data_IF_091658943332
#
_entry.id   IF_091658943332
#
_cell.length_a   1.000
_cell.length_b   1.000
_cell.length_c   1.000
_cell.angle_alpha   90.00
_cell.angle_beta   90.00
_cell.angle_gamma   90.00
#
_symmetry.space_group_name_H-M   'P 1'
#
loop_
_entity.id
_entity.type
_entity.pdbx_description
1 polymer ?
#
# COMPACT_ATOMS: atom_id res chain seq x y z
N UNK A 1 -7.49 24.49 9.31
CA UNK A 1 -7.91 24.24 7.44
C UNK A 1 -6.16 24.38 6.88
N UNK A 2 -5.70 22.91 6.54
CA UNK A 2 -4.50 23.22 5.98
C UNK A 2 -4.42 23.27 4.89
N UNK A 3 -3.76 24.76 4.26
CA UNK A 3 -3.27 25.12 3.15
C UNK A 3 -2.19 24.28 2.50
N UNK A 4 -2.80 23.57 1.15
CA UNK A 4 -2.01 22.55 0.90
C UNK A 4 -1.55 23.22 -0.79
N UNK A 5 -0.93 23.45 -0.17
CA UNK A 5 -0.32 24.62 -1.74
C UNK A 5 -0.15 23.47 -3.03
N UNK A 6 -0.04 23.70 -4.39
CA UNK A 6 -0.44 22.70 -5.33
C UNK A 6 1.12 21.98 -5.62
N UNK A 7 2.25 23.04 -5.23
CA UNK A 7 3.51 22.45 -4.93
C UNK A 7 3.87 21.62 -3.67
N UNK A 8 3.09 21.71 -2.65
CA UNK A 8 3.51 20.72 -1.77
C UNK A 8 2.47 19.30 -1.87
N UNK A 9 1.56 19.40 -2.85
CA UNK A 9 0.52 18.31 -3.31
C UNK A 9 1.40 17.64 -4.26
N UNK A 10 2.39 18.77 -5.46
CA UNK A 10 3.03 17.66 -5.89
C UNK A 10 4.05 17.10 -5.67
N UNK A 11 4.70 18.09 -4.66
CA UNK A 11 6.21 16.97 -3.87
C UNK A 11 5.31 15.40 -3.33
N UNK A 12 4.43 15.66 -2.69
CA UNK A 12 3.37 14.57 -1.51
C UNK A 12 3.26 13.08 -2.61
N UNK A 13 2.53 13.92 -3.89
CA UNK A 13 2.61 12.45 -4.94
C UNK A 13 3.43 12.30 -5.29
N UNK A 14 4.85 12.76 -5.74
CA UNK A 14 5.92 12.13 -5.86
C UNK A 14 6.35 11.30 -5.00
N UNK A 15 6.49 11.57 -3.64
CA UNK A 15 6.96 11.57 -2.81
C UNK A 15 6.36 9.66 -2.77
N UNK A 16 4.62 9.53 -2.95
CA UNK A 16 3.79 8.50 -2.99
C UNK A 16 4.62 7.57 -3.87
N UNK A 17 4.56 8.39 -5.29
CA UNK A 17 4.84 7.70 -6.50
C UNK A 17 6.39 6.58 -6.35
N UNK A 18 7.13 7.16 -5.51
CA UNK A 18 8.42 6.48 -5.24
C UNK A 18 8.77 5.85 -4.20
N UNK A 19 8.10 5.65 -3.03
CA UNK A 19 7.58 4.24 -2.15
C UNK A 19 6.77 3.71 -3.06
N UNK A 20 5.83 3.81 -3.92
CA UNK A 20 5.04 2.46 -4.30
C UNK A 20 6.14 1.89 -5.58
N UNK A 21 7.76 2.44 -5.55
CA UNK A 21 8.24 2.15 -7.00
C UNK A 21 9.05 1.45 -5.77
N UNK A 22 9.56 1.52 -5.15
CA UNK A 22 10.62 0.76 -3.82
C UNK A 22 9.21 -0.52 -3.42
N UNK A 23 8.27 -0.28 -3.17
CA UNK A 23 7.58 -0.95 -2.12
C UNK A 23 7.52 -2.40 -4.11
N UNK A 24 6.91 -1.85 -4.99
CA UNK A 24 7.20 -2.86 -6.22
C UNK A 24 8.58 -3.75 -6.40
N UNK A 25 9.45 -2.91 -6.35
CA UNK A 25 10.59 -3.86 -6.38
C UNK A 25 10.45 -4.82 -5.27
N UNK A 26 10.52 -4.71 -4.11
CA UNK A 26 10.55 -5.63 -2.64
C UNK A 26 9.81 -6.58 -3.16
N UNK A 27 8.26 -6.39 -3.47
CA UNK A 27 7.23 -7.56 -3.61
C UNK A 27 8.11 -7.92 -4.90
N UNK A 28 8.36 -8.00 -5.96
CA UNK A 28 8.98 -8.59 -6.56
C UNK A 28 10.21 -9.44 -6.32
N UNK A 29 11.04 -9.01 -5.66
CA UNK A 29 11.97 -10.09 -5.55
C UNK A 29 11.87 -10.31 -4.49
N UNK A 30 10.63 -10.65 -3.67
CA UNK A 30 10.32 -11.65 -2.47
C UNK A 30 10.41 -13.36 -2.71
N UNK A 31 10.88 -14.15 -1.77
CA UNK A 31 11.18 -15.36 -2.14
C UNK A 31 9.92 -15.83 -2.25
N UNK A 32 9.81 -17.27 -3.30
CA UNK A 32 8.78 -17.96 -3.58
C UNK A 32 7.70 -18.42 -2.54
N UNK A 33 6.58 -18.16 -2.28
CA UNK A 33 5.96 -18.42 -0.72
C UNK A 33 5.98 -17.66 0.26
N UNK A 34 6.82 -16.42 0.09
CA UNK A 34 6.89 -15.28 1.30
C UNK A 34 5.17 -14.75 1.55
N UNK A 35 4.95 -14.44 2.96
CA UNK A 35 3.53 -14.37 3.27
C UNK A 35 3.43 -12.76 3.10
N UNK A 36 2.95 -11.89 2.51
CA UNK A 36 2.35 -10.68 2.78
C UNK A 36 1.15 -10.07 3.42
N UNK A 37 1.59 -8.83 3.96
CA UNK A 37 0.73 -8.28 4.96
C UNK A 37 -0.03 -7.28 4.88
N UNK A 38 -1.06 -7.01 4.60
CA UNK A 38 -1.59 -5.51 4.69
C UNK A 38 -2.03 -4.89 5.88
N UNK A 39 -1.65 -3.23 6.09
CA UNK A 39 -1.94 -3.02 7.04
C UNK A 39 -2.46 -1.91 7.50
N UNK A 40 -3.75 -2.25 6.34
CA UNK A 40 -5.00 -1.29 5.95
C UNK A 40 -6.15 -2.23 7.45
N UNK A 41 -6.56 -1.27 7.96
CA UNK A 41 -8.04 -1.76 8.82
C UNK A 41 -8.98 -2.65 7.93
N UNK A 42 -8.87 -3.82 7.90
CA UNK A 42 -9.53 -4.91 7.15
C UNK A 42 -10.76 -5.00 8.08
N UNK A 43 -11.91 -5.47 7.49
CA UNK A 43 -13.19 -5.80 8.19
C UNK A 43 -12.74 -7.06 8.76
N UNK A 44 -13.56 -7.58 10.09
CA UNK A 44 -13.24 -8.64 10.83
C UNK A 44 -13.16 -9.94 10.26
N UNK A 45 -13.86 -10.25 9.40
CA UNK A 45 -14.28 -11.08 8.26
C UNK A 45 -13.45 -11.59 7.31
N UNK A 46 -12.52 -10.91 6.71
CA UNK A 46 -11.90 -11.25 6.04
C UNK A 46 -10.12 -11.58 6.42
N UNK A 47 -10.32 -11.21 7.36
CA UNK A 47 -8.55 -11.26 8.60
C UNK A 47 -8.71 -12.53 8.80
N UNK A 48 -6.95 -13.02 8.72
CA UNK A 48 -6.39 -13.95 8.79
C UNK A 48 -5.77 -13.91 10.28
N UNK A 49 -6.05 -14.73 10.99
CA UNK A 49 -6.11 -14.31 12.63
C UNK A 49 -4.62 -15.09 12.86
N UNK A 50 -3.17 -14.76 13.71
CA UNK A 50 -2.56 -15.43 14.31
C UNK A 50 -2.63 -15.54 15.60
N UNK A 51 -2.43 -16.62 15.56
CA UNK A 51 -2.54 -16.56 17.72
C UNK A 51 -1.25 -16.18 18.24
N UNK A 52 -0.83 -14.99 18.98
CA UNK A 52 -0.08 -14.66 19.73
C UNK A 52 -0.32 -15.00 21.43
N UNK A 53 0.81 -15.31 21.92
CA UNK A 53 0.88 -15.51 23.81
C UNK A 53 -0.44 -15.08 24.71
N UNK A 54 -0.92 -15.14 25.22
CA UNK A 54 -1.98 -14.59 26.27
C UNK A 54 -3.40 -14.23 25.94
N UNK A 55 -3.43 -14.68 25.11
CA UNK A 55 -5.21 -14.62 24.06
C UNK A 55 -5.37 -13.66 23.56
N UNK A 56 -3.97 -12.82 23.19
CA UNK A 56 -3.98 -11.76 21.99
C UNK A 56 -4.06 -12.30 21.04
N UNK A 57 -5.09 -11.33 20.20
CA UNK A 57 -5.67 -11.98 18.36
C UNK A 57 -5.09 -10.37 17.83
N UNK A 58 -3.96 -10.93 16.91
CA UNK A 58 -3.35 -9.72 15.70
C UNK A 58 -3.97 -10.26 14.57
N UNK A 59 -4.52 -9.03 13.92
CA UNK A 59 -5.19 -8.95 13.18
C UNK A 59 -4.30 -8.86 11.58
N UNK A 60 -4.07 -10.02 10.74
CA UNK A 60 -3.59 -9.48 9.75
C UNK A 60 -3.88 -10.14 8.58
N UNK A 61 -4.46 -9.37 7.70
CA UNK A 61 -5.17 -9.62 5.71
C UNK A 61 -3.67 -10.41 5.86
N UNK A 62 -3.92 -11.53 5.52
CA UNK A 62 -2.86 -12.48 4.80
C UNK A 62 -3.13 -12.05 2.74
N UNK A 63 -2.22 -11.67 2.61
CA UNK A 63 -2.40 -10.93 0.82
C UNK A 63 -0.93 -12.23 0.14
N UNK A 64 -1.92 -12.76 -0.78
CA UNK A 64 -0.51 -12.77 -2.28
C UNK A 64 0.26 -12.18 -2.44
N UNK A 65 1.97 -12.56 -3.09
CA UNK A 65 2.25 -10.87 -3.07
C UNK A 65 1.78 -10.58 -4.39
N UNK A 66 1.08 -11.40 -5.54
CA UNK A 66 0.93 -11.07 -7.07
C UNK A 66 -0.74 -10.48 -6.59
N UNK A 67 -1.82 -10.31 -5.18
CA UNK A 67 -2.50 -9.49 -5.25
C UNK A 67 -1.68 -8.19 -4.35
N UNK A 68 -0.84 -8.11 -3.38
CA UNK A 68 -0.21 -7.27 -3.16
C UNK A 68 0.59 -6.27 -4.72
N UNK A 69 0.88 -7.04 -5.29
CA UNK A 69 1.52 -6.27 -6.59
C UNK A 69 0.58 -5.33 -7.36
N UNK A 70 -0.69 -6.13 -7.27
CA UNK A 70 -1.88 -5.63 -8.04
C UNK A 70 -2.51 -4.21 -7.62
N UNK A 71 -2.57 -4.17 -6.28
CA UNK A 71 -3.36 -2.88 -5.32
C UNK A 71 -1.82 -1.84 -5.66
N UNK A 72 -0.74 -2.48 -5.42
CA UNK A 72 0.42 -0.99 -5.81
C UNK A 72 0.49 -0.66 -7.16
N UNK A 73 0.05 -1.68 -8.48
CA UNK A 73 -0.11 -0.98 -9.49
C UNK A 73 -1.42 -0.27 -9.96
N UNK A 74 -2.36 -0.08 -8.99
CA UNK A 74 -3.85 0.47 -9.34
C UNK A 74 -3.23 1.25 -8.52
N UNK A 75 -2.85 1.64 -6.94
CA UNK A 75 -2.25 3.21 -6.57
C UNK A 75 -1.87 3.88 -7.42
N UNK A 76 -0.48 3.43 -8.30
CA UNK A 76 0.24 4.18 -8.65
C UNK A 76 -0.31 4.98 -9.68
N UNK A 77 -1.46 4.14 -10.83
CA UNK A 77 -2.38 4.49 -11.65
C UNK A 77 -3.15 5.82 -11.46
N UNK A 78 -3.73 5.62 -9.96
CA UNK A 78 -4.40 6.87 -9.37
C UNK A 78 -3.71 7.80 -8.95
N UNK A 79 -2.15 7.74 -9.04
CA UNK A 79 -1.39 8.67 -8.65
C UNK A 79 -0.52 9.56 -9.75
N UNK A 80 -1.26 8.90 -10.74
CA UNK A 80 -0.38 9.25 -12.38
C UNK A 80 -1.65 9.98 -12.67
N UNK A 81 -2.77 9.59 -12.39
CA UNK A 81 -4.12 10.09 -12.95
C UNK A 81 -4.34 11.79 -12.51
N UNK A 82 -4.01 11.75 -10.98
CA UNK A 82 -3.73 12.70 -10.36
C UNK A 82 -2.60 13.98 -10.45
N UNK A 83 -1.63 13.31 -10.43
CA UNK A 83 -0.35 14.30 -11.24
C UNK A 83 -0.79 14.90 -12.85
N UNK A 84 -1.37 14.32 -13.28
CA UNK A 84 -1.46 14.64 -14.89
C UNK A 84 -2.94 15.97 -14.59
N UNK A 85 -3.63 15.76 -13.57
CA UNK A 85 -4.79 16.87 -13.33
C UNK A 85 -4.00 17.87 -12.75
N UNK A 86 -2.96 17.73 -12.09
CA UNK A 86 -2.01 19.12 -11.52
C UNK A 86 -1.10 19.71 -12.40
N UNK A 87 -0.46 19.40 -13.52
CA UNK A 87 0.42 19.87 -14.52
C UNK A 87 -0.88 19.89 -15.94
N UNK A 88 -1.01 21.47 -15.86
CA UNK A 88 -1.86 22.38 -16.72
C UNK A 88 -1.59 22.06 -18.33
#
# INVERSE_FOLDING_TARGET
MADVTPERRNEEIHRQLHTLQVLEAELRSLKPGAKVYNAISTPLDKARVIPHAHNQMALFPNLDSKTALKDVERQKKVLLANLAQLEP
#
